data_IF_459779159696
#
_entry.id   IF_459779159696
#
_cell.length_a   1.000
_cell.length_b   1.000
_cell.length_c   1.000
_cell.angle_alpha   90.00
_cell.angle_beta   90.00
_cell.angle_gamma   90.00
#
_symmetry.space_group_name_H-M   'P 1'
#
loop_
_entity.id
_entity.type
_entity.pdbx_description
1 polymer ?
#
# COMPACT_ATOMS: atom_id res chain seq x y z
N UNK A 1 -22.39 40.63 9.00
CA UNK A 1 -21.01 39.87 8.39
C UNK A 1 -20.77 40.56 6.93
N UNK A 2 -19.46 41.01 6.97
CA UNK A 2 -18.88 42.18 5.84
C UNK A 2 -18.60 41.84 4.61
N UNK A 3 -19.07 42.12 2.93
CA UNK A 3 -19.04 41.48 2.24
C UNK A 3 -17.28 41.14 1.80
N UNK A 4 -16.28 41.64 2.32
CA UNK A 4 -15.05 41.26 2.37
C UNK A 4 -14.55 40.16 3.10
N UNK A 5 -15.36 40.26 4.37
CA UNK A 5 -14.87 38.88 5.24
C UNK A 5 -15.54 37.42 4.78
N UNK A 6 -16.50 37.73 3.76
CA UNK A 6 -16.96 36.78 3.21
C UNK A 6 -16.20 36.14 1.95
N UNK A 7 -15.45 37.25 1.25
CA UNK A 7 -14.76 36.78 0.25
C UNK A 7 -13.15 36.47 0.83
N UNK A 8 -13.06 36.80 1.44
CA UNK A 8 -11.72 36.76 1.99
C UNK A 8 -11.50 34.63 2.71
N UNK A 9 -12.89 34.94 3.64
CA UNK A 9 -12.89 32.92 4.21
C UNK A 9 -13.00 32.00 3.23
N UNK A 10 -13.87 32.69 2.14
CA UNK A 10 -13.98 31.59 0.63
C UNK A 10 -12.86 31.70 -0.17
N UNK A 11 -11.93 32.55 -0.19
CA UNK A 11 -10.86 32.07 -1.00
C UNK A 11 -10.12 31.68 -0.04
N UNK A 12 -9.39 31.73 1.15
CA UNK A 12 -8.47 30.84 2.36
C UNK A 12 -9.54 29.23 2.52
N UNK A 13 -10.72 29.17 2.16
CA UNK A 13 -11.44 27.86 1.95
C UNK A 13 -11.04 26.95 1.08
N UNK A 14 -11.47 27.65 -0.13
CA UNK A 14 -10.76 27.45 -1.20
C UNK A 14 -9.21 27.00 -1.45
N UNK A 15 -8.60 27.98 -1.09
CA UNK A 15 -7.05 27.42 -1.16
C UNK A 15 -6.69 26.35 0.15
N UNK A 16 -6.99 25.91 1.03
CA UNK A 16 -7.08 25.41 2.13
C UNK A 16 -7.96 23.76 1.26
N UNK A 17 -8.55 23.88 0.33
CA UNK A 17 -9.29 22.29 -0.40
C UNK A 17 -8.58 22.32 -1.20
N UNK A 18 -7.69 22.73 -2.17
CA UNK A 18 -6.48 23.02 -3.20
C UNK A 18 -5.20 22.40 -2.28
N UNK A 19 -4.83 22.76 -1.43
CA UNK A 19 -3.91 22.29 -1.05
C UNK A 19 -4.14 20.75 -0.03
N UNK A 20 -5.23 20.71 0.16
CA UNK A 20 -5.43 19.24 0.67
C UNK A 20 -5.17 18.03 -0.90
N UNK A 21 -5.70 18.33 -1.64
CA UNK A 21 -6.16 17.75 -2.65
C UNK A 21 -4.46 17.53 -3.38
N UNK A 22 -4.07 18.43 -3.06
CA UNK A 22 -2.78 18.14 -3.83
C UNK A 22 -1.95 17.20 -3.02
N UNK A 23 -2.24 17.72 -1.67
CA UNK A 23 -1.11 16.11 -0.55
C UNK A 23 -2.03 15.06 -0.86
N UNK A 24 -3.03 14.74 -1.22
CA UNK A 24 -4.01 13.28 -1.69
C UNK A 24 -3.48 12.89 -2.72
N UNK A 25 -3.60 13.78 -3.81
CA UNK A 25 -3.05 13.11 -5.17
C UNK A 25 -1.31 12.76 -4.73
N UNK A 26 -0.22 13.84 -4.11
CA UNK A 26 0.73 13.41 -3.51
C UNK A 26 1.11 12.34 -2.97
N UNK A 27 0.10 11.81 -2.28
CA UNK A 27 0.26 10.45 -1.22
C UNK A 27 0.16 9.54 -2.40
N UNK A 28 -1.38 9.36 -3.00
CA UNK A 28 -1.48 8.45 -3.92
C UNK A 28 -0.33 8.37 -4.82
N UNK A 29 0.04 9.37 -5.26
CA UNK A 29 0.92 9.21 -6.85
C UNK A 29 2.15 8.05 -6.21
N UNK A 30 2.54 8.62 -4.91
CA UNK A 30 3.57 7.96 -3.94
C UNK A 30 3.70 6.71 -3.42
N UNK A 31 2.27 6.29 -3.52
CA UNK A 31 1.91 4.85 -2.94
C UNK A 31 1.78 4.11 -4.29
N UNK A 32 1.00 4.56 -5.46
CA UNK A 32 1.39 4.06 -6.68
C UNK A 32 2.40 3.46 -7.50
N UNK A 33 3.65 4.49 -7.49
CA UNK A 33 4.76 4.44 -7.47
C UNK A 33 5.94 2.91 -6.56
N UNK A 34 5.39 3.60 -5.37
CA UNK A 34 5.95 2.31 -4.37
C UNK A 34 5.35 0.80 -5.12
N UNK A 35 4.26 0.62 -4.85
CA UNK A 35 3.06 -0.61 -5.32
C UNK A 35 4.48 -1.49 -6.98
N UNK A 36 4.24 0.03 -8.03
CA UNK A 36 4.98 -0.48 -9.04
C UNK A 36 6.35 -0.75 -9.12
N UNK A 37 7.40 -0.47 -8.09
CA UNK A 37 8.32 -0.89 -7.78
C UNK A 37 8.32 -2.49 -6.99
N UNK A 38 7.69 -2.48 -6.13
CA UNK A 38 8.17 -3.55 -5.13
C UNK A 38 7.26 -5.04 -5.92
N UNK A 39 6.29 -4.30 -6.74
CA UNK A 39 5.99 -5.66 -7.36
C UNK A 39 6.34 -5.55 -8.77
N UNK A 40 7.11 -5.27 -9.09
CA UNK A 40 8.22 -5.34 -10.07
C UNK A 40 9.64 -6.22 -9.70
N UNK A 41 9.96 -5.78 -8.34
CA UNK A 41 10.90 -6.14 -8.01
C UNK A 41 10.49 -7.69 -7.53
N UNK A 42 9.62 -7.85 -6.68
CA UNK A 42 8.89 -9.36 -6.20
C UNK A 42 8.73 -10.03 -7.49
N UNK A 43 8.40 -9.65 -8.62
CA UNK A 43 8.42 -10.31 -10.00
C UNK A 43 9.59 -11.13 -10.12
N UNK A 44 10.37 -10.05 -10.88
CA UNK A 44 11.78 -10.41 -11.34
C UNK A 44 12.07 -11.00 -10.18
N UNK A 45 12.58 -10.94 -8.90
CA UNK A 45 13.16 -11.62 -8.28
C UNK A 45 12.66 -13.05 -8.25
N UNK A 46 11.64 -13.52 -8.38
CA UNK A 46 10.88 -14.52 -8.00
C UNK A 46 10.90 -15.32 -9.37
N UNK A 47 11.26 -14.89 -10.60
CA UNK A 47 11.17 -15.00 -12.06
C UNK A 47 13.30 -15.21 -12.22
N UNK A 48 13.50 -14.79 -11.62
CA UNK A 48 15.36 -14.66 -11.62
C UNK A 48 15.54 -16.50 -10.89
N UNK A 49 15.07 -16.30 -9.33
CA UNK A 49 15.29 -17.77 -8.19
C UNK A 49 14.85 -18.60 -8.94
N UNK A 50 13.32 -18.60 -9.72
CA UNK A 50 13.15 -19.82 -10.47
C UNK A 50 13.89 -20.35 -11.42
N UNK A 51 14.53 -19.55 -12.45
CA UNK A 51 15.29 -20.25 -13.27
C UNK A 51 16.81 -20.19 -13.25
N UNK A 52 17.16 -19.62 -12.27
CA UNK A 52 19.07 -19.67 -11.76
C UNK A 52 19.00 -20.23 -10.58
N UNK A 53 18.12 -20.75 -9.49
CA UNK A 53 18.03 -20.95 -7.89
C UNK A 53 18.75 -19.88 -7.10
N UNK A 54 19.06 -18.43 -7.49
CA UNK A 54 19.71 -17.74 -7.08
C UNK A 54 19.29 -16.52 -7.56
N UNK A 55 18.74 -15.70 -6.68
CA UNK A 55 18.54 -14.52 -6.55
C UNK A 55 19.25 -13.56 -6.02
N UNK A 56 19.11 -11.78 -6.40
CA UNK A 56 19.99 -10.85 -6.27
C UNK A 56 19.47 -10.47 -4.57
N UNK A 57 18.21 -10.45 -4.59
CA UNK A 57 17.47 -10.67 -3.42
C UNK A 57 16.58 -11.25 -2.87
N UNK A 58 15.66 -11.72 -1.76
CA UNK A 58 14.49 -12.31 -1.26
C UNK A 58 13.47 -11.69 -1.54
N UNK A 59 12.97 -11.88 -2.96
CA UNK A 59 11.64 -11.85 -3.42
C UNK A 59 10.43 -11.30 -2.54
N UNK A 60 10.33 -12.44 -1.22
CA UNK A 60 9.85 -12.67 -0.02
C UNK A 60 9.77 -11.19 0.75
N UNK A 61 10.56 -10.46 0.61
CA UNK A 61 10.90 -9.17 1.34
C UNK A 61 10.00 -8.01 0.39
N UNK A 62 9.86 -8.03 -0.31
CA UNK A 62 9.41 -7.28 -1.75
C UNK A 62 7.96 -7.71 -1.70
N UNK A 63 7.22 -8.79 -1.46
CA UNK A 63 6.06 -9.36 -1.59
C UNK A 63 5.59 -9.14 0.30
N UNK A 64 6.23 -9.05 1.32
CA UNK A 64 5.84 -8.79 2.29
C UNK A 64 5.46 -7.56 2.07
N UNK A 65 5.86 -6.51 1.56
CA UNK A 65 5.97 -5.10 1.94
C UNK A 65 4.89 -4.35 0.95
N UNK A 66 4.43 -5.55 -0.25
CA UNK A 66 3.43 -5.15 -0.89
C UNK A 66 1.76 -5.37 0.07
N UNK A 67 1.66 -6.84 0.63
CA UNK A 67 0.75 -7.29 1.03
C UNK A 67 0.69 -6.83 2.44
N UNK A 68 1.68 -5.59 2.87
CA UNK A 68 1.30 -5.02 3.85
C UNK A 68 0.57 -3.69 3.44
N UNK A 69 1.09 -3.01 2.23
CA UNK A 69 0.91 -1.55 1.83
C UNK A 69 -0.91 -2.07 1.13
N UNK A 70 -1.21 -2.88 0.44
CA UNK A 70 -2.25 -2.95 0.11
C UNK A 70 -3.42 -3.76 1.15
N UNK A 71 -3.13 -4.28 2.63
CA UNK A 71 -3.69 -4.91 3.61
C UNK A 71 -4.56 -3.07 4.02
N UNK A 72 -3.59 -2.20 4.15
CA UNK A 72 -3.70 -0.75 4.75
C UNK A 72 -4.68 0.16 3.42
N UNK A 73 -4.82 -0.15 2.40
CA UNK A 73 -5.47 0.21 1.45
C UNK A 73 -6.70 -0.26 1.60
N UNK A 74 -7.11 -1.61 1.48
CA UNK A 74 -7.99 -2.16 1.42
C UNK A 74 -9.07 -2.34 2.45
N UNK A 75 -8.44 -2.73 3.89
CA UNK A 75 -8.90 -2.39 5.39
C UNK A 75 -9.19 -0.52 5.64
N UNK A 76 -8.68 0.35 4.93
CA UNK A 76 -9.17 1.71 5.02
C UNK A 76 -10.54 1.72 3.98
N UNK A 77 -10.51 1.27 2.74
CA UNK A 77 -11.35 1.20 1.88
C UNK A 77 -12.60 0.42 2.48
N UNK A 78 -12.43 -0.88 2.98
CA UNK A 78 -13.69 -1.11 3.77
C UNK A 78 -14.54 -0.61 4.83
N UNK A 79 -13.30 0.53 5.86
CA UNK A 79 -13.45 1.17 6.94
C UNK A 79 -15.03 2.34 6.63
N UNK A 80 -14.91 2.49 5.26
CA UNK A 80 -15.62 3.24 4.62
C UNK A 80 -16.58 2.89 3.58
N UNK A 81 -16.66 1.95 3.26
CA UNK A 81 -17.26 1.01 2.41
C UNK A 81 -17.70 -0.36 2.80
N UNK A 82 -18.11 -0.56 4.33
CA UNK A 82 -18.70 -1.46 5.12
C UNK A 82 -19.79 -2.55 4.10
N UNK A 83 -20.61 -2.09 3.34
CA UNK A 83 -21.44 -2.64 3.15
C UNK A 83 -20.32 -3.68 1.53
N UNK A 84 -18.97 -2.78 1.06
CA UNK A 84 -18.95 -4.44 0.06
C UNK A 84 -17.76 -5.22 1.01
N UNK A 85 -18.12 -5.91 1.71
CA UNK A 85 -17.58 -7.41 2.04
C UNK A 85 -15.90 -7.45 1.41
N UNK A 86 -16.02 -7.52 -0.09
CA UNK A 86 -15.09 -7.83 -0.87
C UNK A 86 -13.62 -7.18 0.22
N UNK A 87 -13.69 -5.65 0.26
CA UNK A 87 -12.83 -5.18 0.96
C UNK A 87 -12.50 -5.89 2.09
N UNK A 88 -13.04 -6.31 2.99
CA UNK A 88 -13.16 -6.69 4.30
C UNK A 88 -11.88 -8.24 3.70
N UNK A 89 -12.97 -9.21 3.00
CA UNK A 89 -12.11 -10.61 2.78
C UNK A 89 -10.86 -10.42 2.20
N UNK A 90 -10.98 -9.21 0.96
CA UNK A 90 -9.40 -8.51 0.58
C UNK A 90 -8.36 -8.68 1.48
N UNK A 91 -8.56 -8.27 2.58
CA UNK A 91 -7.68 -6.91 3.91
C UNK A 91 -7.42 -8.70 4.81
N UNK A 92 -8.01 -9.52 5.38
CA UNK A 92 -8.14 -10.79 5.78
C UNK A 92 -7.40 -11.33 5.31
N UNK A 93 -7.30 -12.08 3.49
CA UNK A 93 -5.96 -12.82 2.80
C UNK A 93 -4.96 -12.22 2.79
N UNK A 94 -4.80 -10.86 2.36
CA UNK A 94 -3.80 -9.78 2.55
C UNK A 94 -2.80 -9.64 3.97
N UNK A 95 -3.64 -9.85 5.01
CA UNK A 95 -2.86 -10.18 6.82
C UNK A 95 -2.42 -11.47 6.61
N UNK A 96 -3.13 -12.63 6.12
CA UNK A 96 -2.55 -13.72 6.34
C UNK A 96 -1.66 -13.98 5.79
N UNK A 97 -1.65 -13.93 4.55
CA UNK A 97 -0.33 -13.82 2.99
C UNK A 97 1.02 -13.04 3.61
N UNK A 98 0.71 -11.52 4.23
CA UNK A 98 1.71 -11.20 5.01
C UNK A 98 2.29 -11.98 6.03
N UNK A 99 1.13 -12.39 7.09
CA UNK A 99 1.91 -13.17 7.53
C UNK A 99 2.55 -14.53 7.75
N UNK A 100 2.17 -15.55 6.69
CA UNK A 100 2.60 -16.26 6.08
C UNK A 100 3.85 -15.97 5.25
N UNK A 101 4.05 -14.63 4.69
CA UNK A 101 5.10 -14.74 3.75
C UNK A 101 6.47 -14.25 5.31
N UNK A 102 6.00 -13.68 6.06
CA UNK A 102 7.09 -13.40 7.16
C UNK A 102 7.72 -14.91 7.72
N UNK A 103 6.67 -15.60 8.49
CA UNK A 103 6.87 -16.75 9.20
C UNK A 103 7.70 -17.79 7.99
N UNK A 104 7.81 -17.51 6.25
CA UNK A 104 8.66 -18.13 5.50
C UNK A 104 9.96 -17.77 6.15
N UNK A 105 9.85 -16.53 5.69
CA UNK A 105 11.19 -15.25 5.80
C UNK A 105 12.44 -15.85 6.90
N UNK A 106 11.42 -15.64 8.01
CA UNK A 106 12.04 -16.54 9.29
C UNK A 106 12.55 -17.16 9.56
N UNK A 107 11.56 -18.49 9.18
CA UNK A 107 12.05 -19.73 9.13
C UNK A 107 13.14 -20.19 8.37
N UNK A 108 13.27 -19.99 6.84
CA UNK A 108 14.34 -19.80 6.03
C UNK A 108 15.40 -19.64 6.83
N UNK A 109 15.13 -18.18 7.63
CA UNK A 109 16.39 -17.71 8.33
C UNK A 109 17.07 -17.86 9.35
N UNK A 110 16.30 -18.68 10.33
CA UNK A 110 16.69 -19.78 11.11
C UNK A 110 16.71 -21.23 10.97
N UNK A 111 16.52 -21.59 9.45
CA UNK A 111 16.61 -23.30 9.12
C UNK A 111 15.59 -23.81 9.47
N UNK A 112 14.69 -23.96 10.06
CA UNK A 112 13.48 -24.44 9.68
C UNK A 112 12.48 -25.30 8.75
N UNK A 113 12.52 -24.27 7.81
CA UNK A 113 12.62 -24.94 6.66
C UNK A 113 13.42 -24.85 5.06
#
# INVERSE_FOLDING_TARGET
MNKDEILEKSRKENKDEREQYIGKAANENSYLAVIIVFSTLSIILFVQNLLTGKAFADYRVFSLALLIGMSGQTGTLYYYHRDDKVFLISTILEIIGAISCLASIIGTGMGWF
#
